data_IF_458156755677
#
_entry.id   IF_458156755677
#
_cell.length_a   1.000
_cell.length_b   1.000
_cell.length_c   1.000
_cell.angle_alpha   90.00
_cell.angle_beta   90.00
_cell.angle_gamma   90.00
#
_symmetry.space_group_name_H-M   'P 1'
#
loop_
_entity.id
_entity.type
_entity.pdbx_description
1 polymer ?
#
# COMPACT_ATOMS: atom_id res chain seq x y z
N UNK A 1 62.97 3.06 -66.03
CA UNK A 1 61.94 2.53 -65.54
C UNK A 1 62.17 2.61 -63.79
N UNK A 2 61.34 2.82 -63.24
CA UNK A 2 60.97 3.67 -61.80
C UNK A 2 60.43 2.22 -61.41
N UNK A 3 60.75 1.38 -60.55
CA UNK A 3 60.09 0.25 -59.87
C UNK A 3 59.25 0.13 -58.48
N UNK A 4 59.55 1.77 -57.65
CA UNK A 4 59.37 2.11 -56.37
C UNK A 4 57.89 2.18 -56.00
N UNK A 5 56.86 2.04 -56.86
CA UNK A 5 55.19 1.93 -56.29
C UNK A 5 54.53 1.67 -56.73
N UNK A 6 55.24 -0.37 -56.98
CA UNK A 6 54.06 -1.43 -56.87
C UNK A 6 53.24 -1.91 -55.73
N UNK A 7 52.55 -1.99 -55.23
CA UNK A 7 52.09 -2.01 -53.77
C UNK A 7 52.24 -3.70 -54.33
N UNK A 8 52.55 -4.96 -54.24
CA UNK A 8 53.31 -6.00 -54.00
C UNK A 8 53.22 -6.36 -52.74
N UNK A 9 52.10 -7.40 -51.97
CA UNK A 9 51.61 -7.82 -50.93
C UNK A 9 53.16 -8.53 -50.46
N UNK A 10 53.87 -8.42 -49.75
CA UNK A 10 55.19 -9.38 -49.42
C UNK A 10 54.68 -10.80 -49.47
N UNK A 11 55.11 -11.44 -50.24
CA UNK A 11 54.66 -13.18 -50.45
C UNK A 11 55.57 -13.98 -48.96
N UNK A 12 54.60 -14.29 -48.61
CA UNK A 12 54.11 -15.16 -46.83
C UNK A 12 53.53 -13.90 -46.53
N UNK A 13 53.20 -12.52 -46.24
CA UNK A 13 52.31 -11.85 -45.65
C UNK A 13 50.82 -12.08 -45.86
N UNK A 14 50.70 -13.10 -45.14
CA UNK A 14 48.87 -13.28 -45.50
C UNK A 14 48.32 -11.81 -45.80
N UNK A 15 47.43 -12.11 -47.08
CA UNK A 15 47.08 -10.66 -47.66
C UNK A 15 46.08 -10.39 -46.44
N UNK A 16 45.88 -8.99 -46.64
CA UNK A 16 44.83 -8.17 -45.99
C UNK A 16 43.67 -8.91 -45.95
N UNK A 17 42.93 -8.93 -44.88
CA UNK A 17 42.11 -9.42 -44.16
C UNK A 17 40.66 -8.84 -44.87
N UNK A 18 39.67 -9.56 -45.71
CA UNK A 18 38.80 -8.33 -45.96
C UNK A 18 37.90 -7.91 -44.83
N UNK A 19 37.32 -6.59 -45.17
CA UNK A 19 36.53 -6.40 -43.69
C UNK A 19 35.21 -7.03 -43.43
N UNK A 20 34.79 -8.44 -44.15
CA UNK A 20 33.84 -9.22 -43.25
C UNK A 20 34.78 -9.99 -42.28
N UNK A 21 35.78 -10.24 -42.93
CA UNK A 21 36.83 -11.44 -41.74
C UNK A 21 37.42 -10.39 -40.55
N UNK A 22 37.61 -8.83 -40.90
CA UNK A 22 38.01 -8.47 -39.57
C UNK A 22 36.66 -7.87 -38.67
N UNK A 23 35.98 -8.18 -39.52
CA UNK A 23 34.59 -7.92 -38.76
C UNK A 23 34.01 -9.38 -37.78
N UNK A 24 34.52 -10.25 -38.41
CA UNK A 24 34.13 -11.57 -37.70
C UNK A 24 34.98 -11.46 -36.29
N UNK A 25 36.43 -11.33 -37.05
CA UNK A 25 37.28 -11.29 -35.54
C UNK A 25 36.89 -10.05 -34.52
N UNK A 26 36.70 -9.24 -34.82
CA UNK A 26 36.22 -8.23 -33.61
C UNK A 26 35.27 -8.67 -33.11
N UNK A 27 33.98 -9.44 -33.09
CA UNK A 27 32.91 -9.66 -32.67
C UNK A 27 33.08 -10.98 -31.75
N UNK A 28 34.11 -11.86 -32.25
CA UNK A 28 34.73 -13.21 -31.31
C UNK A 28 35.61 -12.78 -30.53
N UNK A 29 36.59 -11.60 -31.05
CA UNK A 29 37.47 -11.00 -29.64
C UNK A 29 36.34 -10.37 -28.47
N UNK A 30 35.06 -9.08 -28.79
CA UNK A 30 34.09 -8.78 -27.63
C UNK A 30 33.49 -10.22 -27.13
N UNK A 31 32.73 -11.18 -27.79
CA UNK A 31 32.25 -12.07 -27.27
C UNK A 31 33.62 -12.93 -26.06
N UNK A 32 34.95 -12.92 -26.57
CA UNK A 32 35.86 -13.77 -25.49
C UNK A 32 35.81 -12.52 -24.21
N UNK A 33 36.00 -11.57 -24.43
CA UNK A 33 35.87 -10.38 -23.37
C UNK A 33 34.95 -10.49 -22.67
N UNK A 34 33.70 -10.25 -23.31
CA UNK A 34 32.65 -10.13 -22.36
C UNK A 34 32.35 -11.48 -21.40
N UNK A 35 32.88 -13.02 -21.92
CA UNK A 35 33.07 -14.33 -21.28
C UNK A 35 33.61 -13.99 -20.30
N UNK A 36 35.25 -13.54 -20.43
CA UNK A 36 36.39 -13.46 -18.89
C UNK A 36 35.51 -11.86 -17.85
N UNK A 37 34.67 -11.30 -18.37
CA UNK A 37 34.44 -10.35 -17.17
C UNK A 37 33.03 -10.70 -16.75
N UNK A 38 32.40 -11.49 -17.26
CA UNK A 38 31.30 -11.84 -16.68
C UNK A 38 31.24 -13.67 -16.57
N UNK A 39 31.00 -14.14 -14.99
CA UNK A 39 31.07 -15.64 -15.05
C UNK A 39 29.53 -15.60 -14.81
N UNK A 40 29.59 -16.45 -16.16
CA UNK A 40 27.80 -16.81 -16.56
C UNK A 40 27.58 -18.05 -15.36
N UNK A 41 28.30 -18.37 -14.82
CA UNK A 41 27.75 -19.54 -13.37
C UNK A 41 27.07 -19.01 -12.18
N UNK A 42 27.62 -17.55 -12.00
CA UNK A 42 26.87 -17.03 -10.96
C UNK A 42 25.62 -16.57 -11.18
N UNK A 43 24.97 -16.32 -12.36
CA UNK A 43 23.72 -16.16 -12.77
C UNK A 43 22.50 -17.09 -11.99
N UNK A 44 21.95 -16.62 -10.99
CA UNK A 44 20.81 -17.60 -10.78
C UNK A 44 20.03 -18.27 -11.47
N UNK A 45 19.81 -17.49 -12.77
CA UNK A 45 19.15 -17.61 -13.74
C UNK A 45 18.98 -18.46 -14.93
N UNK A 46 20.77 -18.90 -14.87
CA UNK A 46 21.38 -19.66 -15.79
C UNK A 46 21.52 -21.29 -15.98
N UNK A 47 20.81 -21.99 -16.74
CA UNK A 47 21.10 -23.04 -16.10
C UNK A 47 21.41 -24.03 -18.09
N UNK A 48 21.77 -24.98 -17.68
CA UNK A 48 22.69 -25.74 -19.02
C UNK A 48 21.37 -27.22 -19.20
N UNK A 49 21.13 -27.32 -20.27
CA UNK A 49 20.08 -28.56 -20.45
C UNK A 49 20.88 -29.81 -20.73
N UNK A 50 20.30 -30.65 -20.44
CA UNK A 50 20.98 -32.46 -20.47
C UNK A 50 21.32 -32.18 -22.03
N UNK A 51 20.84 -31.61 -23.08
CA UNK A 51 21.09 -31.75 -24.82
C UNK A 51 22.21 -30.66 -25.48
N UNK A 52 22.40 -29.96 -24.07
CA UNK A 52 23.91 -28.92 -24.19
C UNK A 52 23.60 -27.49 -25.34
N UNK A 53 22.29 -27.13 -24.95
CA UNK A 53 21.59 -25.78 -24.88
C UNK A 53 21.51 -25.40 -23.65
N UNK A 54 21.41 -23.58 -23.32
CA UNK A 54 21.35 -22.66 -22.44
C UNK A 54 20.08 -22.36 -22.70
N UNK A 55 19.69 -22.30 -21.38
CA UNK A 55 18.73 -21.54 -20.96
C UNK A 55 18.22 -20.44 -20.13
N UNK A 56 17.06 -19.62 -20.20
CA UNK A 56 16.94 -18.74 -18.77
C UNK A 56 16.06 -18.80 -18.28
N UNK A 57 16.09 -19.66 -17.06
CA UNK A 57 14.96 -19.84 -16.36
C UNK A 57 14.32 -18.37 -15.84
N UNK A 58 14.51 -17.15 -15.63
CA UNK A 58 14.19 -15.99 -15.79
C UNK A 58 12.48 -15.69 -16.46
N UNK A 59 12.87 -15.92 -17.83
CA UNK A 59 12.06 -15.43 -19.20
C UNK A 59 11.54 -17.25 -20.06
N UNK A 60 12.06 -18.49 -19.42
CA UNK A 60 12.10 -19.57 -20.02
C UNK A 60 12.29 -19.28 -21.71
N UNK A 61 13.53 -18.81 -22.47
CA UNK A 61 14.38 -19.09 -23.36
C UNK A 61 15.68 -19.39 -23.83
N UNK A 62 15.50 -20.58 -24.60
CA UNK A 62 16.43 -21.49 -25.00
C UNK A 62 16.92 -20.73 -25.73
N UNK A 63 18.87 -21.08 -25.82
CA UNK A 63 19.96 -20.18 -26.64
C UNK A 63 21.02 -21.18 -26.68
N UNK A 64 21.39 -21.07 -27.61
CA UNK A 64 22.05 -22.10 -28.27
C UNK A 64 23.32 -21.66 -28.42
N UNK A 65 23.91 -20.37 -28.04
CA UNK A 65 25.29 -20.38 -27.33
C UNK A 65 25.40 -19.48 -26.06
N UNK A 66 26.56 -19.59 -25.28
CA UNK A 66 26.79 -18.84 -24.17
C UNK A 66 26.51 -17.26 -24.19
N UNK A 67 27.19 -16.78 -25.34
CA UNK A 67 27.21 -15.54 -26.04
C UNK A 67 25.33 -14.83 -26.23
N UNK A 68 24.78 -15.71 -26.49
CA UNK A 68 23.77 -15.25 -26.95
C UNK A 68 22.56 -15.60 -25.96
N UNK A 69 23.01 -16.18 -24.77
CA UNK A 69 22.52 -16.12 -23.17
C UNK A 69 22.80 -14.79 -22.51
N UNK A 70 24.40 -14.33 -22.98
CA UNK A 70 24.78 -12.73 -22.03
C UNK A 70 24.05 -11.96 -22.65
N UNK A 71 23.68 -11.77 -24.12
CA UNK A 71 22.98 -10.65 -24.94
C UNK A 71 21.44 -10.58 -24.68
N UNK A 72 20.92 -11.67 -24.11
CA UNK A 72 19.65 -11.94 -23.73
C UNK A 72 19.66 -11.26 -22.16
N UNK A 73 20.36 -11.32 -21.19
CA UNK A 73 20.27 -11.04 -19.85
C UNK A 73 20.42 -9.33 -19.99
N UNK A 74 21.07 -8.76 -20.79
CA UNK A 74 21.05 -7.25 -21.11
C UNK A 74 20.08 -6.94 -21.84
N UNK A 75 19.13 -7.68 -22.35
CA UNK A 75 18.20 -7.35 -23.13
C UNK A 75 16.92 -7.14 -22.16
N UNK A 76 16.01 -5.55 -22.77
CA UNK A 76 14.79 -5.32 -21.91
C UNK A 76 13.79 -6.37 -22.05
N UNK A 77 13.19 -7.45 -22.43
CA UNK A 77 12.50 -8.26 -21.82
C UNK A 77 13.32 -9.19 -20.34
N UNK A 78 14.66 -9.76 -20.68
CA UNK A 78 14.99 -9.97 -19.06
C UNK A 78 14.93 -8.84 -18.14
N UNK A 79 15.29 -7.82 -18.26
CA UNK A 79 15.07 -6.73 -17.24
C UNK A 79 13.92 -7.05 -16.78
N UNK A 80 12.70 -6.31 -17.47
CA UNK A 80 11.63 -6.34 -17.11
C UNK A 80 10.44 -7.23 -16.19
N UNK A 81 11.17 -8.71 -16.48
CA UNK A 81 11.28 -9.82 -15.95
C UNK A 81 11.40 -10.17 -14.85
N UNK A 82 12.74 -9.66 -14.52
CA UNK A 82 13.48 -9.08 -13.09
C UNK A 82 13.03 -8.29 -12.23
N UNK A 83 12.73 -7.08 -12.34
CA UNK A 83 11.84 -6.05 -11.82
C UNK A 83 10.81 -7.02 -11.29
N UNK A 84 9.86 -7.47 -12.18
CA UNK A 84 8.52 -8.03 -11.92
C UNK A 84 8.62 -9.10 -11.19
N UNK A 85 9.65 -9.90 -10.97
CA UNK A 85 10.17 -11.47 -10.12
C UNK A 85 10.60 -10.55 -8.64
N UNK A 86 11.26 -9.17 -8.60
CA UNK A 86 11.46 -8.37 -7.57
C UNK A 86 10.53 -8.27 -6.54
N UNK A 87 9.41 -6.96 -7.36
CA UNK A 87 8.08 -6.75 -6.89
C UNK A 87 7.01 -7.58 -6.59
N UNK A 88 7.25 -9.12 -7.01
CA UNK A 88 6.56 -10.14 -6.46
C UNK A 88 6.64 -10.47 -5.29
N UNK A 89 8.30 -11.20 -5.10
CA UNK A 89 9.13 -10.91 -4.04
C UNK A 89 9.29 -10.46 -3.03
N UNK A 90 8.97 -8.97 -3.27
CA UNK A 90 8.55 -8.40 -2.22
C UNK A 90 7.12 -7.97 -1.56
N UNK A 91 6.16 -8.34 -2.22
CA UNK A 91 5.09 -8.51 -1.83
C UNK A 91 4.46 -9.80 -1.52
N UNK A 92 5.01 -10.64 -1.58
CA UNK A 92 5.29 -12.16 -1.15
C UNK A 92 6.38 -12.75 0.43
N UNK A 93 7.33 -11.82 0.10
CA UNK A 93 8.03 -12.15 1.22
C UNK A 93 7.59 -11.81 2.79
N UNK A 94 7.38 -12.75 3.99
CA UNK A 94 6.97 -12.80 4.64
C UNK A 94 7.38 -11.54 5.76
N UNK A 95 6.10 -10.92 6.37
CA UNK A 95 6.59 -9.65 7.03
C UNK A 95 7.58 -10.18 8.13
N UNK A 96 8.55 -9.37 8.14
CA UNK A 96 9.63 -9.77 9.02
C UNK A 96 9.42 -9.61 10.49
N UNK A 97 9.53 -10.40 11.63
CA UNK A 97 8.72 -9.84 12.72
C UNK A 97 9.00 -8.72 12.92
N UNK A 98 8.39 -7.57 13.18
CA UNK A 98 8.14 -6.46 13.63
C UNK A 98 9.46 -6.25 14.59
N UNK A 99 10.47 -5.08 14.66
CA UNK A 99 11.28 -4.76 15.77
C UNK A 99 10.70 -4.99 17.15
N UNK A 100 11.14 -5.45 17.99
CA UNK A 100 11.05 -6.44 19.24
C UNK A 100 10.13 -5.00 19.93
N UNK A 101 8.90 -5.47 20.51
CA UNK A 101 8.45 -4.30 21.04
C UNK A 101 9.05 -4.11 22.28
N UNK A 102 9.43 -3.24 22.70
CA UNK A 102 10.66 -2.64 23.98
C UNK A 102 9.29 -3.39 24.79
N UNK A 103 9.11 -4.02 25.56
CA UNK A 103 8.58 -4.75 26.55
C UNK A 103 8.72 -3.70 27.77
N UNK A 104 8.35 -2.78 27.86
CA UNK A 104 7.90 -1.63 28.87
C UNK A 104 7.27 -2.79 29.87
N UNK A 105 8.19 -2.55 30.72
CA UNK A 105 7.90 -3.31 32.48
C UNK A 105 5.78 -2.59 32.89
N UNK A 106 4.91 -3.15 32.50
CA UNK A 106 3.91 -2.57 33.15
C UNK A 106 3.67 -2.81 34.64
N UNK A 107 3.90 -2.26 35.73
CA UNK A 107 3.55 -2.10 36.79
C UNK A 107 2.24 -2.25 37.27
N UNK A 108 2.37 -3.49 37.71
CA UNK A 108 1.12 -3.53 38.03
C UNK A 108 0.85 -3.30 39.43
N UNK A 109 -0.45 -2.83 39.51
CA UNK A 109 -1.27 -1.89 40.68
C UNK A 109 -2.57 -2.75 41.12
N UNK A 110 -2.93 -2.45 42.61
CA UNK A 110 -3.94 -2.91 43.00
C UNK A 110 -5.06 -2.20 42.01
N UNK A 111 -6.39 -2.44 41.77
CA UNK A 111 -7.34 -1.74 41.03
C UNK A 111 -8.45 -0.91 41.80
N UNK A 112 -8.65 0.20 41.97
CA UNK A 112 -9.75 0.22 43.04
C UNK A 112 -11.15 0.49 42.38
N UNK A 113 -11.32 -0.24 41.36
CA UNK A 113 -12.68 -0.82 40.58
C UNK A 113 -13.39 0.82 39.87
N UNK A 114 -14.34 0.69 39.35
CA UNK A 114 -14.96 1.15 38.62
C UNK A 114 -15.30 3.15 38.43
N UNK A 115 -14.84 4.01 37.86
CA UNK A 115 -14.96 5.03 37.67
C UNK A 115 -16.08 5.58 37.60
N UNK A 116 -16.86 6.78 38.00
CA UNK A 116 -18.15 7.51 37.92
C UNK A 116 -17.97 7.76 36.89
N UNK A 117 -19.31 7.78 35.36
CA UNK A 117 -19.38 8.64 34.53
C UNK A 117 -20.90 8.95 34.30
N UNK A 118 -21.00 9.68 33.29
CA UNK A 118 -22.12 10.75 33.04
C UNK A 118 -22.03 10.28 31.35
N UNK A 119 -23.37 10.23 30.48
CA UNK A 119 -23.17 9.73 29.03
C UNK A 119 -24.34 11.32 28.83
N UNK A 120 -24.30 12.01 27.71
CA UNK A 120 -25.16 12.88 27.39
C UNK A 120 -25.65 12.50 25.80
N UNK A 121 -26.21 11.99 25.40
CA UNK A 121 -26.99 12.13 23.75
C UNK A 121 -27.22 13.90 23.50
N UNK A 122 -26.30 13.84 22.09
CA UNK A 122 -26.86 15.81 21.96
C UNK A 122 -27.07 15.57 20.46
N UNK A 123 -27.53 16.56 19.83
CA UNK A 123 -28.21 17.23 18.67
C UNK A 123 -27.74 18.55 18.41
N UNK A 124 -26.55 18.90 17.51
CA UNK A 124 -25.74 19.95 16.91
C UNK A 124 -27.49 20.89 16.70
N UNK A 125 -27.97 21.83 17.22
CA UNK A 125 -29.08 22.20 16.28
C UNK A 125 -28.70 22.84 15.11
N UNK A 126 -27.36 23.21 14.58
CA UNK A 126 -27.75 23.98 13.58
C UNK A 126 -27.31 22.74 12.13
N UNK A 127 -26.41 22.01 12.48
CA UNK A 127 -26.33 20.56 11.40
C UNK A 127 -27.27 19.57 11.65
N UNK A 128 -27.97 19.54 12.50
CA UNK A 128 -28.91 18.06 13.07
C UNK A 128 -28.30 16.94 13.34
N UNK A 129 -26.95 16.96 13.34
CA UNK A 129 -25.90 15.71 13.86
C UNK A 129 -25.98 15.23 15.33
N UNK A 130 -26.00 13.97 15.18
CA UNK A 130 -26.14 13.48 16.52
C UNK A 130 -24.80 13.38 17.38
N UNK A 131 -24.85 13.76 18.88
CA UNK A 131 -23.08 13.63 19.09
C UNK A 131 -23.05 13.08 20.46
N UNK A 132 -22.43 12.40 21.27
CA UNK A 132 -22.16 11.75 22.43
C UNK A 132 -20.97 12.37 23.11
N UNK A 133 -21.56 12.73 24.45
CA UNK A 133 -20.54 13.60 25.37
C UNK A 133 -20.79 12.20 26.05
N UNK A 134 -18.95 12.09 26.96
CA UNK A 134 -18.77 11.44 28.26
C UNK A 134 -18.20 12.34 29.19
N UNK A 135 -18.58 12.33 30.09
CA UNK A 135 -18.18 12.70 31.61
C UNK A 135 -17.41 11.34 32.30
N UNK A 136 -16.25 11.46 32.32
CA UNK A 136 -15.34 10.46 33.58
C UNK A 136 -15.17 11.08 34.48
N UNK A 137 -15.22 10.34 36.01
CA UNK A 137 -15.20 11.29 36.88
C UNK A 137 -13.40 10.08 37.73
N UNK A 138 -12.52 10.92 37.89
CA UNK A 138 -11.72 10.06 38.07
C UNK A 138 -11.06 10.52 39.89
N UNK A 139 -11.59 10.52 40.84
CA UNK A 139 -11.37 11.18 41.76
C UNK A 139 -10.18 10.86 42.55
N UNK A 140 -9.48 9.41 42.00
CA UNK A 140 -8.64 9.18 42.61
C UNK A 140 -7.08 8.06 41.73
N UNK A 141 -7.01 9.53 40.31
CA UNK A 141 -6.02 9.12 39.66
C UNK A 141 -4.96 9.68 40.55
N UNK A 142 -3.62 8.65 39.52
CA UNK A 142 -2.19 8.95 39.91
C UNK A 142 -1.72 10.47 38.77
N UNK A 143 -1.25 11.29 39.48
CA UNK A 143 -1.34 12.74 39.33
C UNK A 143 -0.13 12.68 37.81
N UNK A 144 0.15 12.09 37.75
CA UNK A 144 1.42 12.02 36.56
C UNK A 144 0.54 11.04 35.32
N UNK A 145 -0.68 10.39 35.59
CA UNK A 145 -1.24 9.44 34.65
C UNK A 145 -2.07 10.52 33.63
N UNK A 146 -2.54 10.52 32.95
CA UNK A 146 -3.75 10.89 32.03
C UNK A 146 -4.81 9.83 31.74
N UNK A 147 -5.92 10.24 31.03
CA UNK A 147 -6.74 9.20 31.15
C UNK A 147 -6.62 9.00 29.37
N UNK A 148 -7.02 7.77 28.81
CA UNK A 148 -6.52 7.32 27.48
C UNK A 148 -7.65 6.81 26.72
N UNK A 149 -8.12 6.69 25.79
CA UNK A 149 -9.25 6.33 24.92
C UNK A 149 -8.92 5.54 23.87
N UNK A 150 -9.61 4.42 23.48
CA UNK A 150 -9.58 3.77 22.37
C UNK A 150 -10.60 3.18 21.26
N UNK A 151 -10.98 3.56 20.33
CA UNK A 151 -12.13 2.81 19.66
C UNK A 151 -11.62 1.17 18.90
N UNK A 152 -12.58 0.40 19.73
CA UNK A 152 -12.34 -1.04 19.72
C UNK A 152 -13.67 -1.91 18.89
N UNK A 153 -13.41 -2.77 18.06
CA UNK A 153 -14.60 -3.29 17.35
C UNK A 153 -14.81 -4.30 18.06
N UNK A 154 -16.16 -4.62 17.50
CA UNK A 154 -16.91 -5.75 17.90
C UNK A 154 -16.24 -6.96 17.96
N UNK A 155 -15.08 -7.69 17.14
CA UNK A 155 -14.66 -8.85 16.81
C UNK A 155 -13.03 -8.49 18.09
N UNK A 156 -12.73 -7.65 18.66
CA UNK A 156 -11.36 -7.75 19.43
C UNK A 156 -11.99 -8.05 20.97
N UNK A 157 -13.06 -7.69 21.01
CA UNK A 157 -13.90 -8.40 22.32
C UNK A 157 -14.22 -9.40 22.65
N UNK A 158 -13.92 -10.31 24.01
CA UNK A 158 -14.15 -11.95 24.05
C UNK A 158 -15.94 -12.19 24.92
N UNK A 159 -16.42 -10.81 25.44
CA UNK A 159 -17.42 -10.90 26.25
C UNK A 159 -18.95 -11.18 25.76
N UNK A 160 -18.77 -10.22 25.33
CA UNK A 160 -20.04 -10.86 24.23
C UNK A 160 -20.25 -10.84 22.80
N UNK A 161 -20.61 -11.89 21.92
CA UNK A 161 -20.58 -12.34 20.60
C UNK A 161 -20.45 -11.19 19.68
N UNK A 162 -19.78 -11.19 18.94
CA UNK A 162 -19.54 -9.87 17.85
C UNK A 162 -20.24 -9.53 17.12
N UNK A 163 -20.92 -8.58 17.62
CA UNK A 163 -22.18 -7.89 16.52
C UNK A 163 -21.45 -6.19 15.53
N UNK A 164 -21.01 -6.34 14.28
CA UNK A 164 -20.51 -6.05 13.58
C UNK A 164 -21.28 -4.14 13.53
N UNK A 165 -22.58 -3.88 13.80
CA UNK A 165 -23.11 -2.91 14.01
C UNK A 165 -22.91 -1.93 14.94
N UNK A 166 -22.29 -2.40 16.16
CA UNK A 166 -21.36 -1.88 17.52
C UNK A 166 -20.01 -1.68 17.32
N UNK A 167 -19.89 -0.33 17.91
CA UNK A 167 -18.09 -0.12 18.32
C UNK A 167 -18.13 -0.26 19.81
N UNK A 168 -16.68 -0.52 20.22
CA UNK A 168 -16.43 -0.22 21.54
C UNK A 168 -15.81 1.01 22.10
N UNK A 169 -16.08 1.96 22.61
CA UNK A 169 -15.22 3.23 23.26
C UNK A 169 -14.51 2.35 24.34
N UNK A 170 -12.99 2.35 24.66
CA UNK A 170 -12.91 1.81 26.00
C UNK A 170 -12.18 3.34 26.18
N UNK A 171 -12.01 3.41 27.86
CA UNK A 171 -11.88 4.37 28.74
C UNK A 171 -10.78 4.07 29.72
N UNK A 172 -9.17 4.13 29.67
CA UNK A 172 -8.36 3.36 30.85
C UNK A 172 -7.68 4.48 31.32
N UNK A 173 -7.90 4.35 33.06
CA UNK A 173 -7.04 5.25 33.47
C UNK A 173 -6.64 4.72 34.87
N UNK A 174 -5.31 4.44 35.30
CA UNK A 174 -4.72 3.85 36.36
C UNK A 174 -4.99 4.72 37.39
N UNK A 175 -5.26 4.03 38.64
CA UNK A 175 -5.84 2.77 39.13
C UNK A 175 -6.88 2.02 38.82
N UNK A 176 -8.30 2.25 37.88
CA UNK A 176 -9.73 2.32 37.88
C UNK A 176 -9.34 1.06 36.60
N UNK A 177 -10.43 0.32 37.12
CA UNK A 177 -10.69 -0.75 35.88
C UNK A 177 -11.44 -0.13 34.26
N UNK A 178 -10.59 -0.53 33.20
CA UNK A 178 -11.10 -0.14 31.96
C UNK A 178 -12.72 -0.09 31.63
N UNK A 179 -13.25 0.73 31.50
CA UNK A 179 -14.65 0.65 31.12
C UNK A 179 -15.05 0.98 29.78
N UNK A 180 -15.49 0.61 29.21
CA UNK A 180 -16.83 0.11 27.72
C UNK A 180 -18.24 0.57 27.52
N UNK A 181 -17.82 1.60 26.43
CA UNK A 181 -19.11 1.94 25.78
C UNK A 181 -19.80 1.17 24.62
N UNK A 182 -20.82 0.67 24.77
CA UNK A 182 -21.63 0.31 23.77
C UNK A 182 -21.78 1.43 22.94
N UNK A 183 -21.71 1.78 21.12
CA UNK A 183 -21.99 2.98 20.82
C UNK A 183 -21.79 2.08 19.08
N UNK A 184 -23.00 2.63 18.20
CA UNK A 184 -23.34 2.75 16.84
C UNK A 184 -22.06 2.74 16.31
N UNK A 185 -21.94 1.59 15.32
CA UNK A 185 -20.20 1.59 14.12
C UNK A 185 -20.75 2.52 13.24
N UNK A 186 -21.36 3.91 13.54
CA UNK A 186 -21.42 4.63 12.32
C UNK A 186 -20.04 5.06 11.98
N UNK A 187 -19.82 6.26 11.30
CA UNK A 187 -18.64 6.78 10.91
C UNK A 187 -18.68 7.96 11.55
N UNK A 188 -17.64 8.46 12.32
CA UNK A 188 -17.24 9.23 13.24
C UNK A 188 -16.63 10.53 12.55
N UNK A 189 -17.72 11.96 12.33
CA UNK A 189 -16.75 13.09 12.14
C UNK A 189 -15.78 13.52 12.72
N UNK A 190 -14.75 13.27 12.41
CA UNK A 190 -12.98 13.82 12.45
C UNK A 190 -12.77 15.72 12.13
N UNK A 191 -13.55 16.31 11.44
CA UNK A 191 -13.53 17.74 11.21
C UNK A 191 -12.96 18.57 12.56
N UNK A 192 -12.44 19.89 12.41
CA UNK A 192 -12.10 20.54 13.50
C UNK A 192 -13.14 20.49 14.45
N UNK A 193 -12.87 20.65 15.70
CA UNK A 193 -14.17 20.78 16.53
C UNK A 193 -15.13 20.00 16.90
N UNK A 194 -15.47 18.50 16.14
CA UNK A 194 -16.45 18.10 15.97
C UNK A 194 -16.06 16.80 16.68
N UNK A 195 -14.34 16.32 16.75
CA UNK A 195 -13.97 15.43 18.08
C UNK A 195 -12.86 16.09 18.80
N UNK A 196 -13.03 16.07 20.07
CA UNK A 196 -12.40 16.55 21.01
C UNK A 196 -12.25 15.53 22.21
N UNK A 197 -11.08 16.34 23.12
CA UNK A 197 -10.92 15.51 24.28
C UNK A 197 -10.68 16.13 25.16
N UNK A 198 -10.65 16.21 26.34
CA UNK A 198 -10.14 17.41 27.71
C UNK A 198 -10.10 16.46 29.28
N UNK A 199 -8.80 17.06 29.60
CA UNK A 199 -8.65 16.36 30.94
C UNK A 199 -8.38 17.12 31.73
N UNK A 200 -9.20 17.73 32.66
CA UNK A 200 -9.42 18.79 33.93
C UNK A 200 -8.58 18.54 34.97
N UNK A 201 -7.36 18.29 35.06
CA UNK A 201 -6.14 17.93 36.29
C UNK A 201 -6.84 18.38 37.73
N UNK A 202 -7.40 19.32 37.85
CA UNK A 202 -7.91 20.13 39.22
C UNK A 202 -9.36 19.35 39.35
N UNK A 203 -10.22 19.12 38.67
CA UNK A 203 -11.63 18.62 38.92
C UNK A 203 -11.66 17.03 39.09
N UNK A 204 -10.27 16.58 37.98
CA UNK A 204 -10.05 15.37 37.92
C UNK A 204 -10.98 14.32 37.04
N UNK A 205 -11.72 15.57 36.29
CA UNK A 205 -12.83 14.96 35.19
C UNK A 205 -12.14 14.66 33.34
N UNK A 206 -12.24 13.69 32.88
CA UNK A 206 -12.32 13.07 31.70
C UNK A 206 -13.65 13.52 30.82
N UNK A 207 -13.58 14.39 29.72
CA UNK A 207 -14.41 14.68 28.76
C UNK A 207 -14.22 14.25 27.54
N UNK A 208 -14.67 13.42 26.88
CA UNK A 208 -14.89 13.23 25.51
C UNK A 208 -16.08 13.17 24.48
N UNK A 209 -16.15 14.09 23.39
CA UNK A 209 -17.43 14.31 22.69
C UNK A 209 -16.96 14.06 21.17
N UNK A 210 -17.22 13.62 20.37
CA UNK A 210 -17.91 13.55 18.99
C UNK A 210 -19.18 13.69 18.10
N UNK A 211 -19.11 13.83 17.19
CA UNK A 211 -20.23 13.60 16.94
C UNK A 211 -20.24 12.64 15.48
N UNK A 212 -21.46 11.91 15.21
CA UNK A 212 -21.15 10.79 13.82
C UNK A 212 -21.51 11.90 12.82
N UNK A 213 -20.96 11.40 11.51
CA UNK A 213 -21.32 11.69 10.03
C UNK A 213 -22.97 11.74 10.15
N UNK A 214 -23.59 12.59 9.40
CA UNK A 214 -24.67 12.29 8.46
C UNK A 214 -24.70 11.41 7.51
N UNK A 215 -25.36 10.15 7.58
CA UNK A 215 -25.89 9.59 6.64
C UNK A 215 -26.82 10.12 5.79
N UNK A 216 -26.02 10.62 4.50
CA UNK A 216 -26.70 11.23 3.02
C UNK A 216 -28.06 10.32 3.42
N UNK A 217 -29.35 11.04 2.83
CA UNK A 217 -30.50 10.59 2.93
C UNK A 217 -30.11 9.51 1.53
N UNK A 218 -30.95 8.51 1.48
CA UNK A 218 -30.85 7.71 0.94
C UNK A 218 -30.99 8.62 -0.33
N UNK A 219 -30.52 8.38 -1.93
CA UNK A 219 -31.13 8.84 -3.17
C UNK A 219 -32.34 8.26 -3.28
N UNK A 220 -32.81 9.30 -4.11
CA UNK A 220 -34.26 8.92 -4.53
C UNK A 220 -34.22 7.88 -5.30
N UNK A 221 -35.24 7.03 -5.70
CA UNK A 221 -34.94 5.62 -6.17
C UNK A 221 -35.17 6.55 -7.87
N UNK A 222 -34.18 5.53 -8.73
CA UNK A 222 -33.92 6.07 -9.75
C UNK A 222 -35.30 5.80 -10.60
N UNK A 223 -35.92 6.41 -10.74
CA UNK A 223 -37.76 6.06 -11.35
C UNK A 223 -36.96 5.87 -12.70
N UNK A 224 -37.48 4.92 -13.80
CA UNK A 224 -37.12 4.74 -14.88
C UNK A 224 -37.27 5.96 -15.74
N UNK A 225 -36.93 6.12 -16.67
CA UNK A 225 -36.52 7.68 -17.60
C UNK A 225 -38.06 7.26 -18.34
N UNK A 226 -39.03 8.39 -17.89
CA UNK A 226 -40.68 8.14 -19.11
C UNK A 226 -40.54 8.18 -20.15
N UNK A 227 -41.73 7.80 -21.22
CA UNK A 227 -41.37 7.64 -22.21
C UNK A 227 -41.76 8.62 -23.07
N UNK A 228 -40.69 9.29 -24.44
CA UNK A 228 -40.30 10.46 -25.15
C UNK A 228 -41.71 11.02 -24.97
N UNK A 229 -41.26 12.13 -24.98
CA UNK A 229 -42.75 13.28 -25.22
C UNK A 229 -43.36 13.58 -26.90
N UNK A 230 -44.39 13.36 -26.99
CA UNK A 230 -44.47 13.53 -28.64
C UNK A 230 -44.51 15.08 -28.65
N UNK A 231 -43.57 15.59 -29.87
CA UNK A 231 -43.12 17.20 -30.03
C UNK A 231 -44.80 17.49 -30.36
N UNK A 232 -45.52 18.36 -29.86
CA UNK A 232 -46.70 18.86 -30.76
C UNK A 232 -46.21 19.96 -31.19
N UNK A 233 -47.00 20.43 -32.40
CA UNK A 233 -46.26 21.11 -33.27
C UNK A 233 -47.14 22.89 -33.47
N UNK A 234 -46.23 23.60 -33.58
CA UNK A 234 -45.95 25.04 -33.37
C UNK A 234 -47.28 25.79 -33.82
N UNK A 235 -47.71 26.44 -32.93
CA UNK A 235 -49.13 27.08 -33.52
C UNK A 235 -48.99 28.25 -34.44
N UNK A 236 -49.56 28.52 -35.49
CA UNK A 236 -49.79 29.71 -36.80
C UNK A 236 -49.55 31.05 -36.06
N UNK A 237 -48.82 31.74 -37.07
CA UNK A 237 -48.51 33.09 -36.85
C UNK A 237 -50.05 33.71 -36.78
N UNK A 238 -49.81 34.78 -36.05
CA UNK A 238 -51.36 35.83 -35.42
C UNK A 238 -50.74 37.54 -36.92
N UNK A 239 -51.54 37.08 -37.51
CA UNK A 239 -51.56 38.57 -38.26
C UNK A 239 -52.18 39.86 -37.93
N UNK A 240 -51.02 40.36 -37.84
CA UNK A 240 -51.66 41.90 -36.66
C UNK A 240 -52.43 42.69 -37.89
N UNK A 241 -52.85 43.56 -37.82
CA UNK A 241 -53.91 44.78 -38.45
C UNK A 241 -53.39 46.16 -37.34
#
# INVERSE_FOLDING_TARGET
MDFQHRPGGKTGSGGVASASESNRDRRERLRQLALETIDINKDPYFMKNHLGSYECKLCLTLHNNEGSYLAHTQGKKHQTNLARRAAKEAKEAPAQPAPEKVKVEVKKFVKIGRPGYKVTKQRDPETGQQSLLFQIDYPEIAESIMPRHRFMSAYEQRIEPPDRRWQYLLMAAEPYETIAFKVPSREIDKAEGKFWTHWNRETKQFFLQFHFKMEKPPAPPNLPPGPPTVKRPPPPPLMNG
#
